data_IF_840091197577
#
_entry.id   IF_840091197577
#
_cell.length_a   1.000
_cell.length_b   1.000
_cell.length_c   1.000
_cell.angle_alpha   90.00
_cell.angle_beta   90.00
_cell.angle_gamma   90.00
#
_symmetry.space_group_name_H-M   'P 1'
#
loop_
_entity.id
_entity.type
_entity.pdbx_description
1 polymer ?
#
# COMPACT_ATOMS: atom_id res chain seq x y z
N UNK A 1 -2.34 7.77 -21.76
CA UNK A 1 -2.40 6.80 -22.94
C UNK A 1 -1.36 7.60 -23.74
N UNK A 2 -1.05 8.43 -23.96
CA UNK A 2 0.05 9.19 -25.12
C UNK A 2 1.12 8.05 -24.50
N UNK A 3 1.81 8.60 -23.05
CA UNK A 3 2.84 7.57 -22.85
C UNK A 3 3.24 6.26 -21.92
N UNK A 4 2.22 5.71 -21.69
CA UNK A 4 1.92 4.53 -20.83
C UNK A 4 2.32 4.29 -19.82
N UNK A 5 2.35 5.81 -19.23
CA UNK A 5 2.90 5.65 -17.67
C UNK A 5 1.95 5.19 -16.62
N UNK A 6 2.36 4.53 -15.53
CA UNK A 6 1.38 4.03 -14.56
C UNK A 6 1.06 5.34 -13.64
N UNK A 7 -0.02 5.38 -13.31
CA UNK A 7 -0.60 6.35 -12.50
C UNK A 7 -1.25 5.93 -11.22
N UNK A 8 -1.04 6.03 -10.11
CA UNK A 8 -1.64 5.78 -8.74
C UNK A 8 -2.15 7.20 -7.73
N UNK A 9 -3.33 6.62 -7.88
CA UNK A 9 -4.01 7.63 -6.68
C UNK A 9 -4.34 7.59 -5.42
N UNK A 10 -3.06 8.21 -4.84
CA UNK A 10 -2.58 8.14 -3.68
C UNK A 10 -4.05 8.53 -2.80
N UNK A 11 -4.44 7.70 -1.30
CA UNK A 11 -5.81 7.72 -0.22
C UNK A 11 -5.02 8.99 0.58
N UNK A 12 -6.41 9.67 0.67
CA UNK A 12 -5.78 11.05 1.76
C UNK A 12 -6.95 10.30 2.84
N UNK A 13 -7.61 11.49 3.77
CA UNK A 13 -8.09 11.06 4.89
C UNK A 13 -9.26 10.12 4.80
N UNK A 14 -10.09 9.60 5.73
CA UNK A 14 -11.11 9.06 5.28
C UNK A 14 -12.38 10.21 4.58
N UNK A 15 -12.68 11.16 4.61
CA UNK A 15 -13.62 11.96 4.23
C UNK A 15 -13.30 12.45 2.55
N UNK A 16 -12.26 11.55 2.09
CA UNK A 16 -11.60 11.95 0.59
C UNK A 16 -11.98 10.25 -0.28
N UNK A 17 -11.98 9.24 0.81
CA UNK A 17 -11.87 7.73 0.08
C UNK A 17 -12.87 7.61 -1.01
N UNK A 18 -14.26 7.68 -0.58
CA UNK A 18 -15.61 7.82 -1.42
C UNK A 18 -15.36 8.75 -2.83
N UNK A 19 -14.61 9.71 -2.76
CA UNK A 19 -14.26 10.96 -4.13
C UNK A 19 -13.31 10.13 -4.57
N UNK A 20 -11.81 9.20 -3.69
CA UNK A 20 -10.61 9.27 -4.97
C UNK A 20 -11.43 7.78 -5.58
N UNK A 21 -12.31 6.52 -4.69
CA UNK A 21 -12.59 5.46 -5.15
C UNK A 21 -13.63 5.53 -6.69
N UNK A 22 -14.58 6.19 -6.46
CA UNK A 22 -15.55 6.99 -7.41
C UNK A 22 -14.41 7.42 -8.84
N UNK A 23 -13.51 8.57 -8.64
CA UNK A 23 -12.50 8.66 -9.64
C UNK A 23 -11.47 7.28 -10.00
N UNK A 24 -11.27 6.75 -9.31
CA UNK A 24 -10.81 5.68 -9.95
C UNK A 24 -11.74 4.84 -10.93
N UNK A 25 -13.55 4.22 -10.53
CA UNK A 25 -13.80 3.77 -11.26
C UNK A 25 -14.63 4.07 -12.50
N UNK A 26 -14.64 5.85 -12.58
CA UNK A 26 -14.90 6.31 -13.76
C UNK A 26 -13.67 6.38 -14.48
N UNK A 27 -12.31 6.89 -14.37
CA UNK A 27 -10.48 6.04 -14.79
C UNK A 27 -10.83 4.77 -15.88
N UNK A 28 -10.90 4.21 -15.12
CA UNK A 28 -10.93 2.49 -15.44
C UNK A 28 -11.85 2.11 -15.91
N UNK A 29 -13.21 2.17 -15.99
CA UNK A 29 -14.70 1.78 -16.12
C UNK A 29 -15.13 2.51 -17.39
N UNK A 30 -15.12 3.99 -17.34
CA UNK A 30 -15.88 4.73 -18.17
C UNK A 30 -14.74 5.18 -19.33
N UNK A 31 -13.89 5.92 -19.06
CA UNK A 31 -12.55 5.97 -19.54
C UNK A 31 -11.99 4.71 -20.04
N UNK A 32 -11.63 3.56 -19.66
CA UNK A 32 -11.03 2.55 -20.53
C UNK A 32 -10.00 2.76 -19.57
N UNK A 33 -9.31 3.37 -18.80
CA UNK A 33 -7.80 3.34 -18.52
C UNK A 33 -7.16 2.23 -17.71
N UNK A 34 -6.37 0.91 -18.38
CA UNK A 34 -5.64 0.15 -17.64
C UNK A 34 -4.26 0.47 -16.85
N UNK A 35 -3.90 1.66 -17.02
CA UNK A 35 -2.72 2.22 -16.23
C UNK A 35 -2.70 2.71 -15.05
N UNK A 36 -4.48 2.79 -14.17
CA UNK A 36 -4.39 3.90 -13.22
C UNK A 36 -4.71 2.65 -12.11
N UNK A 37 -3.85 3.06 -10.76
CA UNK A 37 -3.81 2.15 -9.78
C UNK A 37 -4.66 3.27 -8.33
N UNK A 38 -4.39 2.23 -7.35
CA UNK A 38 -6.00 2.95 -5.93
C UNK A 38 -4.71 2.83 -4.90
N UNK A 39 -4.97 3.59 -3.71
CA UNK A 39 -3.95 3.25 -2.56
C UNK A 39 -5.51 2.58 -1.62
N UNK A 40 -5.02 1.51 -0.61
CA UNK A 40 -5.87 1.13 0.12
C UNK A 40 -5.31 1.38 1.67
N UNK A 41 -6.02 2.01 2.62
CA UNK A 41 -5.09 1.55 3.85
C UNK A 41 -6.03 0.67 5.13
N UNK A 42 -4.77 -0.06 5.41
CA UNK A 42 -5.46 -1.14 6.18
C UNK A 42 -6.00 -1.11 7.59
N UNK A 43 -5.65 0.25 8.20
CA UNK A 43 -6.08 0.81 9.10
C UNK A 43 -7.52 0.83 9.26
N UNK A 44 -8.51 1.02 8.39
CA UNK A 44 -10.14 1.27 8.01
C UNK A 44 -10.41 -0.01 8.45
N UNK A 45 -12.12 0.04 8.62
CA UNK A 45 -12.78 -1.08 8.87
C UNK A 45 -13.13 -1.63 7.75
N UNK A 46 -13.76 -0.48 6.85
CA UNK A 46 -13.96 -0.43 5.76
C UNK A 46 -13.36 -1.27 4.44
N UNK A 47 -12.02 -1.10 4.60
CA UNK A 47 -11.03 -1.54 3.78
C UNK A 47 -11.30 -3.25 3.15
N UNK A 48 -11.35 -3.94 3.88
CA UNK A 48 -12.16 -5.32 3.58
C UNK A 48 -13.31 -5.49 2.22
N UNK A 49 -14.53 -4.19 2.66
CA UNK A 49 -15.15 -4.35 1.49
C UNK A 49 -14.50 -3.51 0.16
N UNK A 50 -13.89 -2.41 0.19
CA UNK A 50 -13.26 -2.22 -0.90
C UNK A 50 -12.45 -3.17 -1.60
N UNK A 51 -11.15 -3.61 -0.63
CA UNK A 51 -10.72 -4.49 -1.47
C UNK A 51 -11.00 -5.75 -2.37
N UNK A 52 -12.28 -6.68 -1.88
CA UNK A 52 -13.12 -7.59 -2.64
C UNK A 52 -13.71 -6.86 -3.82
N UNK A 53 -13.82 -5.34 -3.80
CA UNK A 53 -14.56 -4.76 -5.14
C UNK A 53 -13.57 -4.74 -6.03
N UNK A 54 -12.38 -3.90 -5.45
CA UNK A 54 -10.95 -4.18 -6.48
C UNK A 54 -10.02 -5.84 -6.97
N UNK A 55 -10.96 -6.72 -6.02
CA UNK A 55 -10.49 -8.19 -6.48
C UNK A 55 -11.19 -8.37 -7.32
N UNK A 56 -12.17 -7.93 -7.38
CA UNK A 56 -13.36 -8.65 -8.64
C UNK A 56 -13.02 -7.95 -10.02
N UNK A 57 -12.61 -6.45 -9.54
CA UNK A 57 -12.12 -5.65 -11.15
C UNK A 57 -10.68 -5.93 -11.15
N UNK A 58 -10.20 -6.58 -10.68
CA UNK A 58 -8.48 -6.96 -10.99
C UNK A 58 -7.70 -5.72 -11.34
N UNK A 59 -8.10 -5.05 -9.95
CA UNK A 59 -6.95 -3.47 -9.78
C UNK A 59 -5.77 -3.96 -9.72
N UNK A 60 -4.97 -2.95 -9.98
CA UNK A 60 -3.94 -2.51 -9.34
C UNK A 60 -3.82 -2.06 -8.18
N UNK A 61 -3.36 -2.29 -6.98
CA UNK A 61 -3.73 -1.78 -5.63
C UNK A 61 -2.33 -2.03 -4.84
N UNK A 62 -2.37 -0.54 -4.14
CA UNK A 62 -1.20 -0.10 -3.28
C UNK A 62 -1.69 -0.51 -1.65
N UNK A 63 -1.23 -1.43 -0.98
CA UNK A 63 -1.82 -1.46 0.55
C UNK A 63 -0.64 -0.25 1.46
N UNK A 64 -1.22 -0.10 2.09
CA UNK A 64 -0.53 0.74 3.55
C UNK A 64 -1.24 0.33 4.06
N UNK A 65 -0.54 0.81 5.74
CA UNK A 65 -1.56 0.62 7.03
C UNK A 65 -2.31 2.09 6.75
N UNK A 66 -1.65 3.12 6.42
CA UNK A 66 -2.96 4.40 6.64
C UNK A 66 -1.85 5.68 7.60
N UNK A 67 -1.70 6.93 7.28
CA UNK A 67 -0.97 8.01 7.93
C UNK A 67 -1.74 8.91 8.32
N UNK A 68 -3.04 8.81 8.41
CA UNK A 68 -3.69 10.34 9.27
C UNK A 68 -4.21 8.97 10.58
N UNK A 69 -4.79 10.85 11.40
CA UNK A 69 -4.94 10.66 12.56
C UNK A 69 -6.59 10.15 12.22
N UNK A 70 -7.44 9.32 12.03
CA UNK A 70 -8.90 8.92 12.10
C UNK A 70 -9.41 8.44 13.64
N UNK A 71 -10.83 8.70 13.74
CA UNK A 71 -11.02 8.59 14.97
C UNK A 71 -11.51 7.17 14.87
N UNK A 72 -11.73 6.43 16.07
CA UNK A 72 -12.13 4.74 16.58
C UNK A 72 -13.22 4.30 16.20
N UNK A 73 -14.62 4.92 15.41
CA UNK A 73 -15.19 4.46 14.96
C UNK A 73 -15.09 4.42 13.35
N UNK A 74 -13.71 4.75 13.04
CA UNK A 74 -13.79 4.78 11.59
C UNK A 74 -12.80 3.91 11.16
N UNK A 75 -11.59 4.05 12.39
CA UNK A 75 -10.41 3.03 12.29
C UNK A 75 -10.00 2.46 13.50
N UNK A 76 -9.13 1.27 13.28
CA UNK A 76 -9.02 0.63 14.67
C UNK A 76 -8.03 1.34 15.36
N UNK A 77 -8.12 1.67 16.22
CA UNK A 77 -7.13 2.39 17.58
C UNK A 77 -5.83 1.57 17.50
N UNK A 78 -5.92 0.48 17.87
CA UNK A 78 -4.72 -0.18 17.98
C UNK A 78 -4.23 -0.80 17.21
N UNK A 79 -2.41 -0.74 17.38
CA UNK A 79 -1.95 -0.84 15.81
C UNK A 79 -1.87 -2.13 15.30
N UNK A 80 -2.31 -3.64 16.80
CA UNK A 80 -1.93 -4.66 16.45
C UNK A 80 -3.53 -5.26 15.69
N UNK A 81 -4.13 -4.19 15.72
CA UNK A 81 -5.25 -4.76 14.88
C UNK A 81 -5.45 -4.43 13.60
N UNK A 82 -4.52 -3.07 13.03
CA UNK A 82 -4.50 -2.85 11.39
C UNK A 82 -3.54 -3.61 11.03
N UNK A 83 -2.32 -4.27 12.31
CA UNK A 83 -1.11 -5.26 11.78
C UNK A 83 -2.17 -6.19 11.36
N UNK A 84 -2.95 -7.08 11.98
CA UNK A 84 -4.07 -8.04 11.40
C UNK A 84 -4.15 -8.04 10.69
N UNK A 85 -5.12 -7.00 10.44
CA UNK A 85 -6.15 -6.07 9.22
C UNK A 85 -5.16 -6.42 7.99
N UNK A 86 -4.21 -5.72 7.64
CA UNK A 86 -3.04 -5.66 6.83
C UNK A 86 -2.83 -6.71 6.26
N UNK A 87 -2.19 -7.85 7.05
CA UNK A 87 -1.76 -9.58 6.70
C UNK A 87 -3.05 -9.81 6.06
N UNK A 88 -4.43 -10.09 6.56
CA UNK A 88 -5.80 -10.52 6.27
C UNK A 88 -5.95 -9.33 4.89
N UNK A 89 -5.72 -8.22 4.72
CA UNK A 89 -6.16 -7.60 3.34
C UNK A 89 -5.12 -8.22 2.19
N UNK A 90 -3.92 -8.52 2.95
CA UNK A 90 -3.09 -9.08 1.71
C UNK A 90 -3.49 -10.59 1.27
N UNK A 91 -3.49 -11.27 2.15
CA UNK A 91 -4.25 -12.52 1.53
C UNK A 91 -5.14 -12.60 0.62
N UNK A 92 -5.85 -11.63 1.29
CA UNK A 92 -7.27 -11.51 -0.07
C UNK A 92 -6.29 -10.59 -1.67
N UNK A 93 -5.41 -10.05 -1.43
CA UNK A 93 -5.28 -9.53 -2.63
C UNK A 93 -4.13 -10.65 -3.40
N UNK A 94 -3.84 -11.40 -2.54
CA UNK A 94 -3.01 -12.85 -3.36
C UNK A 94 -3.63 -13.70 -3.91
N UNK A 95 -5.06 -13.81 -3.14
CA UNK A 95 -5.48 -15.38 -3.37
C UNK A 95 -5.70 -15.44 -5.16
N UNK A 96 -6.45 -16.47 -5.23
CA UNK A 96 -6.54 -17.43 -6.61
C UNK A 96 -7.22 -16.21 -7.37
N UNK A 97 -8.47 -16.02 -6.90
CA UNK A 97 -9.62 -14.85 -7.58
C UNK A 97 -8.62 -13.79 -7.93
N UNK A 98 -8.15 -13.19 -6.91
CA UNK A 98 -7.14 -11.88 -7.16
C UNK A 98 -6.50 -12.14 -8.03
N UNK A 99 -5.47 -13.05 -8.25
CA UNK A 99 -4.46 -13.33 -9.33
C UNK A 99 -5.55 -13.95 -10.51
N UNK A 100 -6.42 -14.49 -10.46
CA UNK A 100 -7.33 -15.03 -11.80
C UNK A 100 -7.82 -13.45 -12.58
N UNK A 101 -8.12 -12.40 -11.89
CA UNK A 101 -9.08 -11.53 -12.01
C UNK A 101 -7.68 -10.28 -12.65
N UNK A 102 -6.57 -10.48 -12.45
CA UNK A 102 -5.49 -9.83 -13.04
C UNK A 102 -4.66 -8.56 -11.81
N UNK A 103 -5.15 -8.67 -10.46
CA UNK A 103 -4.46 -8.13 -9.38
C UNK A 103 -3.38 -7.60 -9.55
N UNK A 104 -2.69 -6.83 -9.22
CA UNK A 104 -1.32 -6.69 -8.86
C UNK A 104 -1.32 -5.41 -7.65
N UNK A 105 -0.42 -6.28 -6.78
CA UNK A 105 -0.17 -5.54 -5.44
C UNK A 105 1.04 -4.95 -5.22
N UNK A 106 1.65 -3.54 -4.98
CA UNK A 106 2.34 -3.06 -3.99
C UNK A 106 2.12 -3.13 -2.51
N UNK A 107 3.30 -3.89 -2.15
CA UNK A 107 2.73 -3.62 -0.35
C UNK A 107 3.81 -2.61 -0.19
N UNK A 108 3.04 -1.46 0.73
CA UNK A 108 3.60 -0.59 0.93
C UNK A 108 4.10 -0.06 2.23
N UNK A 109 5.32 -0.90 3.02
CA UNK A 109 5.21 -1.18 4.34
C UNK A 109 7.18 -1.09 4.40
N UNK A 110 7.23 -0.58 5.55
CA UNK A 110 8.75 -0.54 6.37
C UNK A 110 8.87 -1.86 7.65
N UNK A 111 7.71 -2.38 7.69
CA UNK A 111 7.41 -3.61 9.04
C UNK A 111 8.42 -4.71 8.61
N UNK A 112 8.53 -5.78 9.03
CA UNK A 112 9.44 -7.09 8.64
C UNK A 112 8.55 -7.39 8.81
N UNK A 113 7.57 -7.89 9.76
CA UNK A 113 6.42 -8.45 10.38
C UNK A 113 5.49 -8.80 9.12
N UNK A 114 5.76 -7.99 8.50
CA UNK A 114 4.45 -7.35 7.57
C UNK A 114 4.76 -8.00 6.35
N UNK A 115 6.47 -7.76 6.01
CA UNK A 115 7.25 -7.93 4.37
C UNK A 115 6.86 -9.43 5.07
N UNK A 116 7.26 -10.26 5.93
CA UNK A 116 7.66 -11.46 6.08
C UNK A 116 5.91 -12.19 5.85
N UNK A 117 5.68 -12.03 6.45
CA UNK A 117 3.89 -12.08 6.43
C UNK A 117 3.76 -12.37 4.76
N UNK A 118 3.83 -11.55 4.25
CA UNK A 118 3.45 -11.68 2.97
C UNK A 118 3.88 -12.11 2.08
N UNK A 119 5.40 -12.82 2.38
CA UNK A 119 6.19 -13.56 1.94
C UNK A 119 5.85 -15.18 2.14
N UNK A 120 5.74 -15.05 3.51
CA UNK A 120 5.29 -16.95 4.35
C UNK A 120 4.21 -17.03 3.68
N UNK A 121 2.81 -16.17 3.36
CA UNK A 121 1.95 -16.31 2.53
C UNK A 121 2.07 -16.63 0.99
N UNK A 122 2.79 -15.90 0.40
CA UNK A 122 2.94 -15.80 -1.31
C UNK A 122 3.45 -17.39 -1.41
N UNK A 123 4.29 -17.78 -0.66
CA UNK A 123 5.55 -18.83 -0.31
C UNK A 123 4.63 -20.55 -0.79
N UNK A 124 4.08 -20.28 0.70
CA UNK A 124 2.35 -21.13 1.06
C UNK A 124 1.70 -21.59 -0.49
N UNK A 125 1.10 -20.52 -0.86
CA UNK A 125 0.41 -20.36 -2.26
C UNK A 125 0.68 -20.41 -3.42
N UNK A 126 2.88 -20.80 -3.72
CA UNK A 126 2.82 -20.93 -4.49
C UNK A 126 2.83 -19.42 -5.51
N UNK A 127 2.58 -18.46 -5.33
CA UNK A 127 2.34 -16.78 -5.65
C UNK A 127 3.63 -16.49 -6.19
N UNK A 128 3.63 -16.15 -7.40
CA UNK A 128 5.02 -16.03 -8.52
C UNK A 128 5.01 -14.19 -8.18
N UNK A 129 6.41 -14.31 -8.00
CA UNK A 129 6.48 -12.02 -7.32
C UNK A 129 5.89 -11.36 -9.10
N UNK A 130 5.34 -11.98 -9.96
CA UNK A 130 4.74 -10.97 -10.94
C UNK A 130 3.14 -10.09 -10.50
N UNK A 131 3.36 -11.19 -9.68
CA UNK A 131 1.42 -9.93 -9.13
C UNK A 131 1.76 -8.92 -7.88
N UNK A 132 3.34 -9.39 -7.30
CA UNK A 132 3.21 -8.13 -6.56
C UNK A 132 4.79 -7.46 -5.64
N UNK A 133 4.79 -6.53 -5.44
CA UNK A 133 6.00 -5.75 -5.41
C UNK A 133 6.44 -5.21 -3.67
N UNK A 134 6.99 -4.89 -3.61
CA UNK A 134 7.19 -4.47 -1.93
C UNK A 134 7.63 -2.51 -2.20
N UNK A 135 7.17 -1.88 -1.59
CA UNK A 135 6.93 -0.18 -1.73
C UNK A 135 7.73 0.22 -0.77
N UNK A 136 8.74 1.15 -0.41
CA UNK A 136 9.30 1.73 0.60
C UNK A 136 9.30 3.22 0.03
N UNK A 137 9.55 4.40 1.22
CA UNK A 137 10.15 5.55 1.08
C UNK A 137 11.42 5.76 0.90
N UNK A 138 11.93 6.36 0.27
CA UNK A 138 13.60 6.67 0.29
C UNK A 138 13.85 7.36 0.76
N UNK A 139 15.24 6.59 1.24
CA UNK A 139 16.07 7.04 2.76
C UNK A 139 15.30 6.44 3.18
N UNK A 140 14.66 5.14 3.43
CA UNK A 140 14.77 4.64 4.81
C UNK A 140 15.02 3.23 4.75
N UNK A 141 15.16 2.25 5.79
CA UNK A 141 15.54 1.02 5.53
C UNK A 141 16.12 0.64 3.77
N UNK A 142 17.69 1.22 3.65
CA UNK A 142 18.35 0.96 2.36
C UNK A 142 18.88 -0.54 2.16
N UNK A 143 19.37 -0.91 2.86
CA UNK A 143 19.85 -2.09 3.07
C UNK A 143 18.58 -3.09 2.86
N UNK A 144 17.75 -2.84 3.83
CA UNK A 144 16.36 -4.05 3.45
C UNK A 144 15.73 -3.95 1.95
N UNK A 145 15.49 -2.87 1.29
CA UNK A 145 15.60 -2.71 0.22
C UNK A 145 16.10 -3.71 -0.94
N UNK A 146 17.76 -3.37 -0.71
CA UNK A 146 18.99 -4.14 -1.36
C UNK A 146 18.50 -5.61 -1.23
N UNK A 147 18.18 -5.85 0.01
CA UNK A 147 17.74 -7.25 0.49
C UNK A 147 17.02 -8.21 -0.45
N UNK A 148 15.60 -7.39 0.01
CA UNK A 148 14.64 -7.72 -1.04
C UNK A 148 15.09 -8.20 -2.11
N UNK A 149 15.57 -7.02 -2.92
CA UNK A 149 15.84 -7.28 -4.70
C UNK A 149 16.82 -8.78 -4.68
N UNK A 150 17.90 -8.64 -4.10
CA UNK A 150 18.63 -9.87 -3.90
C UNK A 150 18.14 -11.16 -3.66
N UNK A 151 17.01 -11.17 -3.02
CA UNK A 151 16.22 -12.35 -2.57
C UNK A 151 15.34 -12.73 -3.93
N UNK A 152 15.09 -11.72 -5.04
CA UNK A 152 14.34 -11.90 -6.35
C UNK A 152 12.79 -10.76 -6.39
N UNK A 153 12.94 -10.35 -5.00
CA UNK A 153 11.38 -9.24 -5.43
C UNK A 153 11.81 -8.38 -5.58
N UNK A 154 10.65 -7.76 -6.91
CA UNK A 154 10.33 -6.49 -6.97
C UNK A 154 10.51 -5.86 -5.81
N UNK A 155 11.09 -4.49 -5.88
CA UNK A 155 11.44 -3.26 -5.03
C UNK A 155 11.30 -1.68 -5.69
N UNK A 156 9.99 -1.00 -5.11
CA UNK A 156 9.83 0.16 -5.94
C UNK A 156 9.95 1.40 -4.73
N UNK A 157 11.06 2.44 -5.01
CA UNK A 157 10.98 3.43 -4.25
C UNK A 157 9.95 4.50 -4.08
N UNK A 158 9.74 5.05 -3.00
CA UNK A 158 9.03 6.08 -3.25
C UNK A 158 9.98 7.39 -2.78
N UNK A 159 9.85 8.13 -4.25
CA UNK A 159 10.63 9.44 -4.30
C UNK A 159 10.05 10.58 -4.51
N UNK A 160 9.90 11.81 -3.64
CA UNK A 160 9.37 12.95 -3.56
C UNK A 160 10.40 13.98 -3.52
N UNK A 161 9.88 14.95 -4.55
CA UNK A 161 10.25 16.08 -5.29
C UNK A 161 9.72 16.85 -5.14
N UNK A 162 10.74 18.13 -5.41
CA UNK A 162 10.30 19.46 -5.56
C UNK A 162 10.69 20.34 -4.32
N UNK A 163 10.52 21.83 -4.23
CA UNK A 163 11.38 22.87 -3.53
C UNK A 163 10.20 22.78 -1.78
N UNK A 164 9.21 22.03 -1.65
CA UNK A 164 7.76 21.74 -0.44
C UNK A 164 8.23 20.42 -0.16
N UNK A 165 8.85 19.34 0.02
CA UNK A 165 9.40 18.52 0.23
C UNK A 165 9.47 17.92 1.46
N UNK A 166 10.48 19.06 2.61
CA UNK A 166 10.39 19.07 3.65
C UNK A 166 9.15 19.31 4.60
N UNK A 167 8.35 20.37 4.40
CA UNK A 167 7.10 20.55 4.95
C UNK A 167 6.39 19.72 5.09
N UNK A 168 5.83 18.75 3.50
CA UNK A 168 4.90 18.05 3.24
C UNK A 168 5.64 16.41 4.14
N UNK A 169 6.80 16.40 4.07
CA UNK A 169 7.16 14.80 4.83
C UNK A 169 7.01 15.56 6.32
N UNK A 170 7.42 16.44 6.57
CA UNK A 170 7.39 16.93 8.31
C UNK A 170 5.97 17.18 8.96
N UNK A 171 5.00 16.95 7.86
CA UNK A 171 3.64 17.34 8.32
C UNK A 171 2.99 16.14 8.62
N UNK A 172 3.52 14.60 7.22
CA UNK A 172 2.65 13.50 7.11
C UNK A 172 3.84 12.81 8.54
N UNK A 173 4.83 13.20 8.70
CA UNK A 173 5.03 12.63 9.93
C UNK A 173 4.67 13.02 11.56
N UNK A 174 4.49 14.29 11.67
CA UNK A 174 3.68 14.64 12.57
C UNK A 174 2.73 14.75 12.71
N UNK A 175 1.70 14.43 12.02
CA UNK A 175 -0.03 13.71 12.06
C UNK A 175 -0.12 12.50 12.88
N UNK A 176 0.85 11.50 13.00
CA UNK A 176 0.72 10.32 14.34
C UNK A 176 1.87 10.25 14.81
N UNK A 177 2.25 10.44 16.13
CA UNK A 177 3.70 10.29 16.80
C UNK A 177 3.90 8.60 16.67
N UNK A 178 3.33 7.99 16.56
CA UNK A 178 3.41 6.22 16.27
C UNK A 178 4.01 5.99 15.12
N UNK A 179 3.53 6.81 13.98
CA UNK A 179 4.15 7.16 12.88
C UNK A 179 5.88 7.47 12.97
N UNK A 180 5.70 8.65 13.79
CA UNK A 180 6.95 9.46 13.29
C UNK A 180 8.16 8.60 14.44
N UNK A 181 7.61 7.55 15.54
CA UNK A 181 8.65 6.59 16.39
C UNK A 181 9.31 5.66 15.43
N UNK A 182 7.94 4.79 14.62
CA UNK A 182 8.42 4.23 13.68
C UNK A 182 9.08 4.65 12.59
N UNK A 183 9.00 5.70 11.55
CA UNK A 183 10.33 6.01 11.09
C UNK A 183 11.50 6.60 11.57
N UNK A 184 11.49 7.14 12.85
CA UNK A 184 12.71 6.90 13.46
C UNK A 184 13.54 5.59 14.14
N UNK A 185 12.95 4.96 13.98
CA UNK A 185 13.51 3.54 14.60
C UNK A 185 13.88 2.94 13.28
N UNK A 186 13.00 2.98 12.21
CA UNK A 186 13.88 2.33 10.97
C UNK A 186 15.15 3.26 10.13
N UNK A 187 14.90 4.47 10.13
CA UNK A 187 16.11 5.42 9.96
C UNK A 187 17.15 5.03 10.41
N UNK A 188 17.42 4.97 12.15
CA UNK A 188 18.57 4.39 12.65
C UNK A 188 19.02 2.89 12.53
N UNK A 189 17.57 1.30 11.71
CA UNK A 189 17.97 0.65 11.39
C UNK A 189 19.10 0.91 9.90
N UNK A 190 20.05 1.20 9.66
CA UNK A 190 20.46 1.34 8.73
C UNK A 190 21.05 -0.67 7.49
#
# INVERSE_FOLDING_TARGET
>A
RQTNNKIRLDMEDSDLIDPTLQLYCALRNEDGFNNVGVVIQAYLYRSENDIRQLVHEGAWVRLVKGAYAEPPDRAYPNKADTDRNFVHLAHLLLSDEARQNGVYTGFATHDDKMIEAVIEYANRHNVSTDYYEFQMLYGVRGQRQEELVRQGYRVRTYVPYGMAWYPYFMRRLAERPANLWFFLSNLLKS
#
